data_IF_893870731328
#
_entry.id   IF_893870731328
#
_cell.length_a   1.000
_cell.length_b   1.000
_cell.length_c   1.000
_cell.angle_alpha   90.00
_cell.angle_beta   90.00
_cell.angle_gamma   90.00
#
_symmetry.space_group_name_H-M   'P 1'
#
loop_
_entity.id
_entity.type
_entity.pdbx_description
1 polymer ?
#
# COMPACT_ATOMS: atom_id res chain seq x y z
N UNK A 1 24.96 -24.07 -31.15
CA UNK A 1 26.27 -23.74 -29.80
C UNK A 1 26.65 -22.18 -29.20
N UNK A 2 26.51 -21.42 -30.85
CA UNK A 2 26.95 -19.85 -30.26
C UNK A 2 25.51 -19.33 -29.05
N UNK A 3 24.79 -19.62 -29.43
CA UNK A 3 23.06 -19.25 -28.91
C UNK A 3 22.87 -19.97 -27.52
N UNK A 4 23.18 -21.00 -27.46
CA UNK A 4 23.39 -21.36 -26.00
C UNK A 4 24.45 -20.90 -25.19
N UNK A 5 25.76 -20.54 -25.90
CA UNK A 5 26.28 -19.83 -25.00
C UNK A 5 25.90 -18.44 -24.65
N UNK A 6 25.59 -17.59 -25.42
CA UNK A 6 24.69 -16.36 -24.91
C UNK A 6 23.75 -16.74 -23.97
N UNK A 7 22.84 -17.38 -24.37
CA UNK A 7 21.83 -17.36 -23.24
C UNK A 7 22.62 -18.06 -21.55
N UNK A 8 23.49 -18.63 -21.21
CA UNK A 8 23.90 -19.05 -20.02
C UNK A 8 24.80 -17.75 -20.05
N UNK A 9 25.38 -17.18 -20.79
CA UNK A 9 26.20 -16.24 -20.26
C UNK A 9 25.15 -14.83 -19.58
N UNK A 10 24.13 -14.55 -20.20
CA UNK A 10 22.70 -13.83 -20.01
C UNK A 10 22.17 -14.08 -18.41
N UNK A 11 21.69 -15.59 -18.52
CA UNK A 11 21.55 -16.23 -17.23
C UNK A 11 22.57 -16.11 -16.00
N UNK A 12 24.07 -16.54 -16.10
CA UNK A 12 24.93 -16.14 -14.87
C UNK A 12 24.91 -14.52 -14.78
N UNK A 13 24.96 -14.03 -15.63
CA UNK A 13 24.74 -12.41 -15.28
C UNK A 13 23.40 -11.85 -14.80
N UNK A 14 22.08 -12.26 -15.52
CA UNK A 14 21.04 -11.87 -14.48
C UNK A 14 21.53 -12.94 -12.83
N UNK A 15 22.17 -14.14 -12.87
CA UNK A 15 21.90 -14.24 -11.51
C UNK A 15 23.08 -13.69 -10.75
N UNK A 16 24.06 -13.33 -11.09
CA UNK A 16 24.80 -12.48 -10.44
C UNK A 16 24.49 -10.78 -10.21
N UNK A 17 23.68 -10.31 -10.83
CA UNK A 17 23.27 -9.02 -10.44
C UNK A 17 22.47 -9.81 -9.16
N UNK A 18 21.43 -10.77 -9.59
CA UNK A 18 20.51 -10.92 -8.32
C UNK A 18 20.98 -11.23 -6.83
N UNK A 19 22.43 -12.01 -7.19
CA UNK A 19 22.99 -12.22 -5.93
C UNK A 19 23.48 -10.81 -4.90
N UNK A 20 24.02 -9.55 -6.13
CA UNK A 20 24.88 -8.68 -6.14
C UNK A 20 23.44 -8.25 -5.24
N UNK A 21 22.56 -7.79 -5.51
CA UNK A 21 21.18 -7.26 -5.27
C UNK A 21 20.80 -7.69 -3.68
N UNK A 22 20.65 -9.30 -3.17
CA UNK A 22 20.42 -9.78 -2.31
C UNK A 22 21.67 -9.51 -1.23
N UNK A 23 22.84 -9.58 -1.45
CA UNK A 23 24.23 -9.10 -0.58
C UNK A 23 24.20 -7.93 -0.26
N UNK A 24 24.04 -6.61 -1.05
CA UNK A 24 23.90 -5.37 -0.55
C UNK A 24 23.00 -4.63 0.82
N UNK A 25 22.19 -5.40 1.03
CA UNK A 25 21.49 -5.08 2.66
C UNK A 25 22.28 -5.61 3.53
N UNK A 26 23.41 -6.42 3.60
CA UNK A 26 23.68 -7.41 5.04
C UNK A 26 24.87 -6.71 5.90
N UNK A 27 25.78 -5.26 5.58
CA UNK A 27 25.96 -4.54 6.15
C UNK A 27 26.07 -3.36 7.01
N UNK A 28 25.41 -3.04 7.92
CA UNK A 28 24.89 -2.16 8.28
C UNK A 28 26.20 -1.40 8.79
N UNK A 29 26.09 0.32 8.33
CA UNK A 29 27.47 0.93 9.07
C UNK A 29 27.60 1.19 9.76
N UNK A 30 28.54 0.72 10.64
CA UNK A 30 28.58 1.07 12.46
C UNK A 30 29.03 2.83 12.63
N UNK A 31 29.34 3.01 11.88
CA UNK A 31 29.58 4.66 11.95
C UNK A 31 29.17 5.58 11.15
N UNK A 32 27.94 5.20 10.44
CA UNK A 32 26.84 5.76 10.37
C UNK A 32 25.60 5.84 11.72
N UNK A 33 25.48 6.75 12.33
CA UNK A 33 24.16 7.30 13.14
C UNK A 33 22.69 6.94 12.66
N UNK A 34 22.23 6.61 11.89
CA UNK A 34 21.03 6.06 10.76
C UNK A 34 20.95 4.91 10.57
N UNK A 35 21.97 4.30 10.21
CA UNK A 35 22.44 2.79 10.18
C UNK A 35 22.63 2.28 11.82
N UNK A 36 23.47 2.61 12.80
CA UNK A 36 22.83 2.28 14.40
C UNK A 36 21.24 1.87 14.77
N UNK A 37 20.51 3.16 13.92
CA UNK A 37 19.08 3.63 14.50
C UNK A 37 18.62 2.08 13.90
N UNK A 38 18.88 1.95 12.62
CA UNK A 38 18.57 1.01 11.65
C UNK A 38 18.33 -0.21 12.46
N UNK A 39 19.31 -0.39 12.88
CA UNK A 39 19.86 -2.11 13.30
C UNK A 39 18.97 -2.33 13.93
N UNK A 40 17.70 -1.75 14.74
CA UNK A 40 17.16 -1.48 16.12
C UNK A 40 15.75 -1.39 15.27
N UNK A 41 15.44 -0.63 14.43
CA UNK A 41 14.17 -0.55 13.79
C UNK A 41 13.86 -1.59 12.45
N UNK A 42 14.50 -2.32 11.93
CA UNK A 42 14.47 -3.06 10.88
C UNK A 42 13.36 -3.88 10.74
N UNK A 43 13.40 -4.48 11.72
CA UNK A 43 11.87 -5.23 11.89
C UNK A 43 10.53 -4.55 11.41
N UNK A 44 10.65 -3.42 11.83
CA UNK A 44 9.17 -2.40 11.83
C UNK A 44 9.33 -1.38 10.65
N UNK A 45 10.23 -1.00 9.71
CA UNK A 45 10.35 -0.38 8.77
C UNK A 45 9.28 -1.68 7.46
N UNK A 46 8.79 -0.66 6.73
CA UNK A 46 8.09 -0.53 5.65
C UNK A 46 8.67 -1.76 4.73
N UNK A 47 7.80 -2.61 4.55
CA UNK A 47 8.62 -3.97 3.22
C UNK A 47 7.75 -3.48 1.82
N UNK A 48 8.56 -2.53 1.31
CA UNK A 48 8.15 -2.52 -0.02
C UNK A 48 7.94 -3.36 -0.82
N UNK A 49 8.40 -4.49 -0.98
CA UNK A 49 8.95 -5.38 -1.66
C UNK A 49 7.33 -6.21 -1.40
N UNK A 50 7.13 -6.71 -0.40
CA UNK A 50 5.92 -7.33 -0.16
C UNK A 50 4.79 -6.43 -0.36
N UNK A 51 4.65 -5.58 0.16
CA UNK A 51 3.64 -4.24 -0.38
C UNK A 51 3.39 -4.53 -2.20
N UNK A 52 4.19 -3.85 -3.27
CA UNK A 52 4.86 -3.84 -4.47
C UNK A 52 3.80 -5.43 -4.75
N UNK A 53 4.47 -6.95 -4.24
CA UNK A 53 4.23 -7.84 -4.73
C UNK A 53 2.38 -7.73 -4.62
N UNK A 54 2.21 -7.90 -2.92
CA UNK A 54 0.59 -7.83 -2.82
C UNK A 54 -0.09 -6.90 -3.53
N UNK A 55 -0.09 -5.36 -3.67
CA UNK A 55 -0.70 -4.16 -4.62
C UNK A 55 -0.95 -5.00 -6.10
N UNK A 56 0.65 -5.87 -6.72
CA UNK A 56 0.06 -6.64 -7.96
C UNK A 56 -1.04 -7.28 -8.00
N UNK A 57 -1.09 -8.88 -6.90
CA UNK A 57 -1.80 -9.55 -6.85
C UNK A 57 -3.60 -8.76 -6.85
N UNK A 58 -3.61 -8.08 -6.47
CA UNK A 58 -4.76 -7.41 -5.65
C UNK A 58 -4.86 -6.61 -7.07
N UNK A 59 -4.70 -6.24 -7.95
CA UNK A 59 -5.10 -5.22 -9.54
C UNK A 59 -5.23 -6.10 -10.40
N UNK A 60 -4.26 -7.34 -10.53
CA UNK A 60 -4.90 -8.82 -11.16
C UNK A 60 -5.84 -9.40 -11.24
N UNK A 61 -6.50 -9.78 -9.79
CA UNK A 61 -7.71 -9.84 -9.39
C UNK A 61 -8.80 -9.15 -9.64
N UNK A 62 -8.39 -7.93 -9.80
CA UNK A 62 -9.51 -6.58 -10.16
C UNK A 62 -9.80 -6.41 -11.16
N UNK A 63 -8.66 -7.03 -12.43
CA UNK A 63 -8.61 -6.15 -13.58
C UNK A 63 -9.55 -8.11 -14.25
N UNK A 64 -9.44 -8.63 -13.66
CA UNK A 64 -10.65 -10.24 -14.06
C UNK A 64 -11.72 -9.75 -13.82
N UNK A 65 -12.02 -9.27 -12.58
CA UNK A 65 -13.88 -8.92 -12.61
C UNK A 65 -14.51 -7.67 -13.52
N UNK A 66 -13.70 -6.93 -13.22
CA UNK A 66 -13.98 -5.74 -14.69
C UNK A 66 -15.00 -5.15 -13.40
N UNK A 67 -14.78 -5.02 -12.31
CA UNK A 67 -15.62 -4.57 -11.07
C UNK A 67 -16.51 -2.93 -11.65
N UNK A 68 -15.64 -2.07 -11.56
CA UNK A 68 -16.34 -0.51 -11.68
C UNK A 68 -17.59 -0.68 -13.00
N UNK A 69 -17.53 -1.66 -13.79
CA UNK A 69 -18.67 -1.37 -14.95
C UNK A 69 -20.03 -2.27 -14.59
N UNK A 70 -19.77 -3.14 -13.88
CA UNK A 70 -20.97 -3.76 -13.27
C UNK A 70 -22.27 -3.20 -12.22
N UNK A 71 -21.42 -1.82 -11.45
CA UNK A 71 -22.14 -0.95 -10.59
C UNK A 71 -22.30 0.40 -11.32
N UNK A 72 -23.82 0.67 -10.91
CA UNK A 72 -24.34 2.23 -11.13
C UNK A 72 -23.65 3.28 -10.59
N UNK A 73 -23.89 4.27 -10.75
CA UNK A 73 -22.56 5.38 -10.56
C UNK A 73 -23.26 5.70 -8.82
N UNK A 74 -24.55 5.91 -8.56
CA UNK A 74 -24.85 6.57 -6.96
C UNK A 74 -23.95 5.01 -6.41
N UNK A 75 -24.18 3.50 -6.76
CA UNK A 75 -23.26 2.81 -5.82
C UNK A 75 -22.20 3.11 -6.18
N UNK A 76 -21.58 3.24 -7.04
CA UNK A 76 -19.86 3.54 -6.72
C UNK A 76 -19.52 4.62 -6.03
N UNK A 77 -20.37 5.83 -6.20
CA UNK A 77 -20.07 6.83 -5.05
C UNK A 77 -20.23 6.89 -3.65
N UNK A 78 -21.69 6.07 -3.11
CA UNK A 78 -21.54 5.57 -2.20
C UNK A 78 -20.31 4.53 -1.12
N UNK A 79 -19.75 3.71 -2.26
CA UNK A 79 -18.23 2.72 -1.79
C UNK A 79 -17.65 3.93 -1.92
N UNK A 80 -17.15 4.69 -2.38
CA UNK A 80 -15.80 5.89 -2.39
C UNK A 80 -16.02 6.74 -1.00
N UNK A 81 -17.46 6.94 -0.63
CA UNK A 81 -17.44 8.44 0.49
C UNK A 81 -17.59 7.39 1.41
N UNK A 82 -17.97 5.94 1.51
CA UNK A 82 -18.05 5.20 3.00
C UNK A 82 -16.36 4.88 3.22
N UNK A 83 -15.99 4.36 2.22
CA UNK A 83 -13.83 4.63 2.31
C UNK A 83 -13.48 5.83 2.93
N UNK A 84 -13.93 6.63 2.27
CA UNK A 84 -13.20 8.35 2.65
C UNK A 84 -13.63 8.16 4.25
N UNK A 85 -14.79 8.08 4.53
CA UNK A 85 -15.57 8.56 5.75
C UNK A 85 -14.71 7.48 7.15
N UNK A 86 -14.46 6.51 6.22
CA UNK A 86 -14.06 4.86 7.52
C UNK A 86 -12.64 5.27 7.69
N UNK A 87 -12.04 5.93 6.67
CA UNK A 87 -10.26 6.04 6.34
C UNK A 87 -10.10 7.97 7.53
N UNK A 88 -11.01 8.41 7.32
CA UNK A 88 -11.09 9.60 8.35
C UNK A 88 -11.42 9.09 9.70
N UNK A 89 -11.89 8.25 9.94
CA UNK A 89 -12.79 7.54 11.44
C UNK A 89 -11.63 7.06 12.47
N UNK A 90 -10.78 6.51 11.33
CA UNK A 90 -9.27 5.72 11.95
C UNK A 90 -8.73 6.50 12.06
N UNK A 91 -8.32 8.06 10.89
CA UNK A 91 -6.91 9.25 11.35
C UNK A 91 -7.60 9.24 12.79
N UNK A 92 -8.74 9.95 13.33
CA UNK A 92 -9.66 10.73 14.41
C UNK A 92 -8.95 9.81 15.68
N UNK A 93 -9.50 8.30 15.45
CA UNK A 93 -8.95 7.41 16.63
C UNK A 93 -8.09 7.42 16.76
N UNK A 94 -6.82 7.48 15.93
CA UNK A 94 -5.37 7.21 16.04
C UNK A 94 -5.14 8.56 16.54
N UNK A 95 -5.57 9.38 16.42
CA UNK A 95 -4.92 11.13 17.11
C UNK A 95 -5.73 10.84 18.55
N UNK A 96 -6.92 10.51 19.07
CA UNK A 96 -7.62 10.02 20.18
C UNK A 96 -6.55 9.28 21.04
N UNK A 97 -6.35 8.36 20.55
CA UNK A 97 -5.54 7.13 20.87
C UNK A 97 -4.17 7.74 21.50
N UNK A 98 -3.05 8.45 20.31
CA UNK A 98 -1.94 9.61 20.15
C UNK A 98 -2.79 10.21 22.40
N UNK A 99 -3.59 10.78 21.96
CA UNK A 99 -4.23 11.82 23.26
C UNK A 99 -3.70 11.11 24.34
N UNK A 100 -4.59 9.82 24.78
CA UNK A 100 -4.24 8.82 25.72
C UNK A 100 -3.17 8.17 25.85
N UNK A 101 -2.36 7.77 25.02
CA UNK A 101 -0.51 7.75 25.56
C UNK A 101 0.07 8.90 25.77
N UNK A 102 -0.46 9.89 25.61
CA UNK A 102 0.82 11.23 25.39
C UNK A 102 0.23 11.78 27.14
N UNK A 103 -0.85 11.86 27.58
CA UNK A 103 -1.43 12.05 28.82
C UNK A 103 -0.94 11.53 30.07
N UNK A 104 0.42 12.47 30.76
CA UNK A 104 0.56 11.76 31.60
C UNK A 104 -0.87 11.92 33.43
N UNK A 105 -1.81 12.15 33.37
CA UNK A 105 -2.50 12.09 34.26
C UNK A 105 -3.51 10.76 33.90
N UNK A 106 -3.41 9.64 32.91
CA UNK A 106 -3.59 8.66 32.86
C UNK A 106 -3.06 7.25 33.20
N UNK A 107 -2.98 7.34 34.46
CA UNK A 107 -2.54 5.75 35.06
C UNK A 107 -2.64 4.66 34.19
N UNK A 108 -3.75 4.28 33.92
CA UNK A 108 -3.95 2.86 33.03
C UNK A 108 -4.30 2.91 31.78
N UNK A 109 -3.39 2.97 30.96
CA UNK A 109 -3.43 3.79 29.67
C UNK A 109 -3.96 2.74 28.64
N UNK A 110 -3.93 1.41 28.96
CA UNK A 110 -4.48 0.32 28.27
C UNK A 110 -5.90 0.07 28.71
N UNK A 111 -6.32 0.29 29.63
CA UNK A 111 -7.45 0.14 29.76
C UNK A 111 -8.54 1.46 29.15
N UNK A 112 -7.86 2.48 29.58
CA UNK A 112 -8.35 3.95 28.94
C UNK A 112 -8.67 3.79 27.78
N UNK A 113 -7.53 3.39 27.00
CA UNK A 113 -7.93 3.08 25.38
C UNK A 113 -8.19 1.70 24.93
N UNK A 114 -8.95 1.18 25.81
CA UNK A 114 -9.42 -0.13 25.08
C UNK A 114 -10.59 -0.04 23.96
N UNK A 115 -11.93 0.76 24.35
CA UNK A 115 -12.36 1.15 23.38
C UNK A 115 -12.50 1.74 21.86
N UNK A 116 -11.39 2.88 22.36
CA UNK A 116 -10.46 3.26 20.75
C UNK A 116 -9.89 2.19 20.11
N UNK A 117 -9.24 1.31 20.26
CA UNK A 117 -8.20 0.35 20.41
C UNK A 117 -9.53 -0.56 19.51
N UNK A 118 -10.04 -0.98 20.33
CA UNK A 118 -11.71 -1.67 19.52
C UNK A 118 -12.22 -1.22 18.05
N UNK A 119 -12.81 0.43 18.28
CA UNK A 119 -13.02 1.08 17.54
C UNK A 119 -11.96 1.07 16.41
N UNK A 120 -10.85 1.20 16.61
CA UNK A 120 -10.09 1.01 15.23
C UNK A 120 -9.89 0.02 14.39
N UNK A 121 -9.95 -1.60 15.11
CA UNK A 121 -9.62 -2.72 15.17
C UNK A 121 -11.28 -2.72 13.72
N UNK A 122 -12.47 -2.43 14.22
CA UNK A 122 -13.25 -2.53 13.43
C UNK A 122 -13.16 -1.58 12.34
N UNK A 123 -13.03 -0.49 12.39
CA UNK A 123 -12.60 0.70 11.41
C UNK A 123 -11.62 -0.42 10.21
N UNK A 124 -10.44 -0.41 10.11
CA UNK A 124 -9.43 -1.19 10.07
C UNK A 124 -9.87 -2.75 9.03
N UNK A 125 -10.53 -3.21 9.60
CA UNK A 125 -11.07 -4.50 9.21
C UNK A 125 -12.46 -4.05 8.05
N UNK A 126 -13.36 -2.85 8.06
CA UNK A 126 -13.86 -1.89 7.09
C UNK A 126 -13.12 -1.73 6.41
N UNK A 127 -12.11 -0.89 6.49
CA UNK A 127 -11.52 -0.15 5.24
C UNK A 127 -10.77 -1.17 4.37
N UNK A 128 -10.35 -2.66 4.44
CA UNK A 128 -9.78 -3.48 3.99
C UNK A 128 -10.71 -4.30 3.09
N UNK A 129 -12.18 -4.21 3.73
CA UNK A 129 -13.26 -4.93 2.79
C UNK A 129 -13.24 -4.15 2.04
N UNK A 130 -13.61 -2.31 1.90
CA UNK A 130 -13.81 -1.70 0.98
C UNK A 130 -13.03 -1.36 0.37
N UNK A 131 -11.53 -1.16 -0.03
CA UNK A 131 -10.31 -0.62 -0.43
C UNK A 131 -10.28 -1.03 -1.91
N UNK A 132 -10.42 -2.76 -1.99
CA UNK A 132 -10.84 -3.20 -3.32
C UNK A 132 -11.41 -2.22 -4.44
N UNK A 133 -12.52 -2.15 -4.11
CA UNK A 133 -13.60 -1.85 -4.91
C UNK A 133 -13.44 -0.28 -4.76
N UNK A 134 -12.94 0.44 -4.20
CA UNK A 134 -13.29 2.00 -3.75
C UNK A 134 -11.95 2.22 -4.81
N UNK A 135 -10.68 1.78 -4.56
CA UNK A 135 -9.72 1.71 -5.49
C UNK A 135 -9.50 1.94 -6.84
N UNK A 136 -10.51 0.92 -7.21
CA UNK A 136 -11.01 0.41 -8.58
C UNK A 136 -11.83 1.73 -9.31
N UNK A 137 -12.54 1.40 -8.31
CA UNK A 137 -13.47 2.99 -9.01
C UNK A 137 -13.10 4.45 -9.15
N UNK A 138 -12.30 4.76 -7.82
CA UNK A 138 -10.87 6.18 -8.12
C UNK A 138 -10.21 5.43 -9.44
N UNK A 139 -9.43 4.68 -9.41
CA UNK A 139 -8.70 4.90 -11.24
C UNK A 139 -9.38 4.89 -11.77
N UNK A 140 -10.81 4.23 -11.98
CA UNK A 140 -11.17 4.66 -13.25
C UNK A 140 -11.45 6.08 -13.16
N UNK A 141 -11.85 6.47 -12.41
CA UNK A 141 -12.59 8.07 -12.49
C UNK A 141 -11.33 9.19 -12.95
N UNK A 142 -10.18 8.58 -12.12
CA UNK A 142 -8.96 9.56 -12.60
C UNK A 142 -8.84 8.94 -14.12
N UNK A 143 -8.79 7.94 -15.10
CA UNK A 143 -8.69 7.52 -16.27
C UNK A 143 -9.71 8.25 -16.67
N UNK A 144 -10.70 8.14 -16.55
CA UNK A 144 -11.90 8.86 -17.04
C UNK A 144 -11.58 10.37 -17.70
N UNK A 145 -11.21 11.46 -16.30
CA UNK A 145 -11.10 12.52 -16.47
C UNK A 145 -9.23 12.81 -17.06
N UNK A 146 -8.58 11.67 -17.04
CA UNK A 146 -7.44 11.60 -18.56
C UNK A 146 -7.57 11.66 -19.86
N UNK A 147 -8.40 10.54 -20.03
CA UNK A 147 -9.13 10.74 -21.23
C UNK A 147 -9.83 11.80 -21.89
N UNK A 148 -10.41 12.66 -20.70
CA UNK A 148 -11.33 13.60 -21.46
C UNK A 148 -10.10 14.92 -21.47
N UNK A 149 -9.19 14.95 -20.87
CA UNK A 149 -7.98 16.39 -20.78
C UNK A 149 -7.05 15.67 -21.64
N UNK A 150 -6.93 14.78 -22.84
CA UNK A 150 -6.17 14.12 -23.87
C UNK A 150 -5.09 13.84 -23.50
N UNK A 151 -5.16 13.28 -22.47
CA UNK A 151 -3.59 12.51 -21.68
C UNK A 151 -3.59 11.51 -21.56
N UNK A 152 -4.02 10.30 -22.41
CA UNK A 152 -4.24 9.35 -22.83
C UNK A 152 -3.65 9.07 -24.34
N UNK A 153 -3.07 7.94 -24.30
CA UNK A 153 -2.62 7.21 -25.61
C UNK A 153 -3.22 6.13 -26.11
N UNK A 154 -4.00 5.88 -27.09
CA UNK A 154 -5.60 4.81 -27.30
C UNK A 154 -6.37 4.44 -26.24
N UNK A 155 -6.47 5.30 -25.45
CA UNK A 155 -7.51 5.39 -24.52
C UNK A 155 -7.33 4.89 -23.20
N UNK A 156 -5.92 4.71 -23.03
CA UNK A 156 -5.20 4.45 -21.96
C UNK A 156 -4.27 5.48 -21.21
N UNK A 157 -4.34 5.77 -19.93
CA UNK A 157 -3.24 6.85 -19.73
C UNK A 157 -2.07 6.15 -19.67
N UNK A 158 -1.16 7.28 -20.09
CA UNK A 158 0.36 7.16 -19.65
C UNK A 158 0.95 7.89 -18.81
N UNK A 159 1.63 7.17 -17.66
CA UNK A 159 1.85 6.19 -17.24
C UNK A 159 -0.05 5.49 -17.03
N UNK A 160 0.19 4.36 -16.68
CA UNK A 160 -1.13 3.97 -16.14
C UNK A 160 -1.42 4.42 -14.63
N UNK A 161 -2.59 4.12 -14.60
CA UNK A 161 -3.29 5.05 -13.23
C UNK A 161 -2.83 3.26 -12.06
N UNK A 162 -2.34 2.92 -11.11
CA UNK A 162 -2.29 1.98 -10.59
C UNK A 162 -2.43 2.75 -8.67
N UNK A 163 -3.54 2.65 -8.78
CA UNK A 163 -3.90 3.34 -7.02
C UNK A 163 -3.68 2.41 -5.86
N UNK A 164 -3.09 2.26 -4.80
CA UNK A 164 -2.87 1.71 -3.76
C UNK A 164 -2.62 2.06 -2.82
N UNK A 165 -3.16 1.96 -1.54
CA UNK A 165 -3.19 2.79 -0.51
C UNK A 165 -3.30 1.32 1.42
N UNK A 166 -2.44 1.68 1.83
CA UNK A 166 -2.04 0.69 3.36
C UNK A 166 -1.56 1.98 4.25
N UNK A 167 -2.20 1.39 5.28
CA UNK A 167 -2.09 1.82 6.66
C UNK A 167 -0.62 1.98 6.80
N UNK A 168 0.14 2.83 8.10
CA UNK A 168 1.45 3.47 7.95
C UNK A 168 1.71 2.19 9.14
N UNK A 169 3.10 1.77 8.82
CA UNK A 169 3.28 0.61 9.88
C UNK A 169 3.86 1.04 11.02
#
# INVERSE_FOLDING_TARGET
MLLTRILRGLEITVLLILLAALTGYSNPSLTNPIERVRAYTRSIEFDYLEWMANAAIIKVRASAVNLPYTLDHATQKGIVTEYLRTTQAIFDNEYLLSQIYADPAITDKENASENVRSELSALNARRTELAPLAEAILQNQVTSVLAEIGFTAGGQPVPSVWYHSTPLP
#
